data_IF_074490458952
#
_entry.id   IF_074490458952
#
_cell.length_a   1.000
_cell.length_b   1.000
_cell.length_c   1.000
_cell.angle_alpha   90.00
_cell.angle_beta   90.00
_cell.angle_gamma   90.00
#
_symmetry.space_group_name_H-M   'P 1'
#
loop_
_entity.id
_entity.type
_entity.pdbx_description
1 polymer ?
#
# COMPACT_ATOMS: atom_id res chain seq x y z
N UNK A 1 -68.00 -10.41 14.37
CA UNK A 1 -67.83 -9.72 15.41
C UNK A 1 -66.90 -8.38 15.04
N UNK A 2 -67.79 -7.31 14.91
CA UNK A 2 -67.43 -5.84 14.74
C UNK A 2 -66.58 -5.13 13.67
N UNK A 3 -66.96 -4.41 12.60
CA UNK A 3 -66.41 -3.37 11.60
C UNK A 3 -65.29 -2.36 12.44
N UNK A 4 -64.32 -2.10 11.23
CA UNK A 4 -64.53 -0.28 10.91
C UNK A 4 -62.96 -0.30 10.67
N UNK A 5 -62.98 0.55 9.85
CA UNK A 5 -61.63 1.22 9.04
C UNK A 5 -61.47 2.64 10.12
N UNK A 6 -60.13 2.99 9.58
CA UNK A 6 -59.87 4.14 9.20
C UNK A 6 -58.65 4.26 8.44
N UNK A 7 -58.69 5.00 7.23
CA UNK A 7 -57.79 6.04 6.77
C UNK A 7 -57.38 6.99 7.40
N UNK A 8 -56.22 7.65 6.91
CA UNK A 8 -55.85 8.64 7.33
C UNK A 8 -54.26 9.45 6.20
N UNK A 9 -55.12 10.19 5.21
CA UNK A 9 -54.24 10.54 4.41
C UNK A 9 -53.68 12.12 4.88
N UNK A 10 -52.82 13.03 4.30
CA UNK A 10 -52.59 14.35 5.03
C UNK A 10 -51.51 14.32 3.64
N UNK A 11 -52.31 16.15 3.08
CA UNK A 11 -51.37 16.62 2.18
C UNK A 11 -51.46 17.53 2.53
N UNK A 12 -50.28 18.43 2.34
CA UNK A 12 -49.73 19.91 1.73
C UNK A 12 -50.44 21.33 1.87
N UNK A 13 -49.73 21.92 1.97
CA UNK A 13 -48.55 22.78 1.05
C UNK A 13 -47.81 23.82 1.80
N UNK A 14 -46.74 24.93 1.60
CA UNK A 14 -46.24 26.08 1.42
C UNK A 14 -45.03 26.14 1.69
N UNK A 15 -44.16 26.26 -0.16
CA UNK A 15 -43.97 27.62 -0.63
C UNK A 15 -43.08 28.83 0.30
N UNK A 16 -41.82 29.12 -0.34
CA UNK A 16 -41.17 29.71 -1.26
C UNK A 16 -40.75 30.75 -1.01
N UNK A 17 -38.72 30.21 -1.12
CA UNK A 17 -38.04 31.82 -1.46
C UNK A 17 -37.04 31.04 -2.89
N UNK A 18 -37.53 31.41 -3.72
CA UNK A 18 -36.22 32.07 -4.89
C UNK A 18 -35.05 32.81 -4.43
N UNK A 19 -34.17 32.26 -4.77
CA UNK A 19 -32.64 33.24 -5.03
C UNK A 19 -32.41 32.99 -6.27
N UNK A 20 -32.79 34.42 -7.34
CA UNK A 20 -32.13 34.69 -8.31
C UNK A 20 -31.16 35.77 -8.48
N UNK A 21 -29.75 35.23 -9.20
CA UNK A 21 -28.82 36.18 -9.05
C UNK A 21 -28.09 35.44 -10.54
N UNK A 22 -28.16 36.43 -10.98
CA UNK A 22 -27.27 36.81 -12.62
C UNK A 22 -26.68 35.64 -13.41
N UNK A 23 -26.64 35.54 -14.81
CA UNK A 23 -25.52 34.72 -15.75
C UNK A 23 -24.17 35.72 -15.92
N UNK A 24 -23.10 34.43 -15.90
CA UNK A 24 -22.17 34.39 -16.64
C UNK A 24 -20.97 35.51 -17.04
N UNK A 25 -20.03 35.26 -17.22
CA UNK A 25 -19.35 34.57 -18.86
C UNK A 25 -18.56 33.48 -18.81
N UNK A 26 -18.87 32.98 -19.71
CA UNK A 26 -17.31 32.05 -20.23
C UNK A 26 -15.97 32.64 -20.15
N UNK A 27 -15.11 31.84 -19.79
CA UNK A 27 -13.54 31.59 -19.95
C UNK A 27 -13.59 30.13 -19.81
N UNK A 28 -13.09 29.72 -20.88
CA UNK A 28 -12.06 29.09 -21.45
C UNK A 28 -11.23 28.12 -21.41
N UNK A 29 -11.27 26.86 -22.11
CA UNK A 29 -10.53 25.88 -22.04
C UNK A 29 -9.01 26.48 -22.52
N UNK A 30 -8.19 25.64 -21.34
CA UNK A 30 -6.91 25.51 -21.98
C UNK A 30 -6.40 24.06 -21.30
N UNK A 31 -5.86 23.28 -22.55
CA UNK A 31 -5.64 22.16 -22.44
C UNK A 31 -3.98 22.01 -21.80
N UNK A 32 -3.74 21.19 -21.50
CA UNK A 32 -2.08 20.30 -21.16
C UNK A 32 -1.10 21.45 -19.95
N UNK A 33 -0.93 20.35 -19.06
CA UNK A 33 0.28 19.75 -19.23
C UNK A 33 0.11 18.39 -17.44
N UNK A 34 1.01 17.72 -17.83
CA UNK A 34 1.73 16.92 -16.53
C UNK A 34 2.38 17.36 -15.49
N UNK A 35 2.01 17.02 -14.09
CA UNK A 35 2.64 17.28 -12.78
C UNK A 35 4.60 16.88 -13.14
N UNK A 36 5.19 18.02 -13.79
CA UNK A 36 6.81 18.05 -13.82
C UNK A 36 6.76 18.13 -11.84
N UNK A 37 7.71 16.84 -11.90
CA UNK A 37 8.30 16.88 -10.18
C UNK A 37 9.46 17.96 -10.04
N UNK A 38 9.41 18.73 -9.52
CA UNK A 38 10.20 19.86 -9.40
C UNK A 38 11.40 19.33 -8.15
N UNK A 39 12.33 18.93 -8.90
CA UNK A 39 13.98 18.99 -8.24
C UNK A 39 14.10 20.58 -8.12
N UNK A 40 14.27 20.74 -7.31
CA UNK A 40 15.22 21.91 -6.21
C UNK A 40 16.23 21.01 -5.56
N UNK A 41 17.57 21.74 -5.88
CA UNK A 41 18.57 21.29 -5.52
C UNK A 41 18.68 22.32 -5.00
N UNK A 42 19.02 22.47 -3.67
CA UNK A 42 19.51 23.43 -2.02
C UNK A 42 20.47 22.16 -1.80
N UNK A 43 22.10 22.21 -1.95
CA UNK A 43 22.76 21.80 -1.29
C UNK A 43 23.25 22.66 0.10
N UNK A 44 22.78 22.27 0.69
CA UNK A 44 23.33 22.27 2.06
C UNK A 44 24.38 21.75 2.74
N UNK A 45 25.79 22.49 2.00
CA UNK A 45 26.77 22.04 3.26
C UNK A 45 26.63 22.14 4.48
N UNK A 46 26.92 20.98 5.28
CA UNK A 46 27.02 21.39 6.26
C UNK A 46 27.87 20.62 6.61
N UNK A 47 29.44 20.42 7.49
CA UNK A 47 30.47 19.80 7.44
C UNK A 47 30.70 19.35 8.76
N UNK A 48 31.23 18.26 8.61
CA UNK A 48 31.69 17.36 10.02
C UNK A 48 30.70 16.49 10.66
N UNK A 49 31.16 14.94 10.74
CA UNK A 49 30.12 14.28 11.60
C UNK A 49 30.34 12.81 11.03
N UNK A 50 31.34 11.95 11.56
CA UNK A 50 31.28 10.44 11.71
C UNK A 50 30.31 9.65 10.48
N UNK A 51 31.45 9.39 9.30
CA UNK A 51 31.86 8.17 8.57
C UNK A 51 31.62 6.70 9.09
N UNK A 52 30.40 7.03 9.70
CA UNK A 52 29.37 5.35 10.11
C UNK A 52 29.07 5.25 8.02
N UNK A 53 29.55 4.41 7.46
CA UNK A 53 29.22 4.03 6.60
C UNK A 53 27.73 3.07 6.06
N UNK A 54 26.58 3.85 6.09
CA UNK A 54 25.28 3.60 5.63
C UNK A 54 25.36 2.12 5.04
N UNK A 55 25.40 1.44 5.47
CA UNK A 55 25.06 0.32 4.39
C UNK A 55 23.55 -0.06 4.03
N UNK A 56 23.13 -0.14 2.85
CA UNK A 56 21.66 -0.02 2.44
C UNK A 56 21.45 -1.74 2.89
N UNK A 57 19.95 -1.76 3.16
CA UNK A 57 19.75 -2.55 3.86
C UNK A 57 19.48 -3.22 2.80
N UNK A 58 19.20 -5.08 3.60
CA UNK A 58 19.19 -6.12 2.80
C UNK A 58 17.48 -6.30 2.76
N UNK A 59 16.59 -6.81 2.08
CA UNK A 59 15.43 -7.64 2.43
C UNK A 59 15.33 -8.33 2.26
N UNK A 60 14.13 -8.91 3.77
CA UNK A 60 13.89 -10.33 3.81
C UNK A 60 12.32 -10.02 4.53
N UNK A 61 12.01 -11.22 4.25
CA UNK A 61 10.44 -11.52 4.91
C UNK A 61 11.05 -11.71 6.55
N UNK A 62 9.93 -11.66 7.44
CA UNK A 62 10.32 -12.25 8.79
C UNK A 62 8.99 -13.01 8.92
N UNK A 63 9.15 -14.25 10.19
CA UNK A 63 8.04 -14.87 10.75
C UNK A 63 7.51 -13.84 11.78
N UNK A 64 6.18 -14.26 11.57
CA UNK A 64 5.24 -13.70 12.86
C UNK A 64 4.51 -12.14 12.31
N UNK A 65 4.89 -12.04 11.42
CA UNK A 65 4.68 -10.33 10.96
C UNK A 65 3.22 -10.60 10.12
N UNK A 66 3.00 -10.81 9.16
CA UNK A 66 1.41 -10.62 8.49
C UNK A 66 1.27 -9.50 7.94
N UNK A 67 2.02 -8.78 8.19
CA UNK A 67 1.17 -7.21 8.11
C UNK A 67 0.52 -6.88 6.25
N UNK A 68 1.82 -7.68 5.30
CA UNK A 68 0.70 -7.87 3.57
C UNK A 68 0.01 -8.67 3.57
N UNK A 69 -0.94 -9.33 4.75
CA UNK A 69 -1.90 -10.13 4.53
C UNK A 69 -3.07 -9.33 4.72
N UNK A 70 -3.07 -8.11 5.54
CA UNK A 70 -4.20 -7.50 5.40
C UNK A 70 -4.24 -6.95 3.77
N UNK A 71 -5.08 -6.91 3.07
CA UNK A 71 -5.30 -6.68 1.85
C UNK A 71 -6.07 -5.91 1.77
N UNK A 72 -7.05 -5.26 2.08
CA UNK A 72 -7.73 -4.16 2.24
C UNK A 72 -7.63 -3.08 3.64
N UNK A 73 -6.74 -2.08 3.24
CA UNK A 73 -6.14 -1.21 4.13
C UNK A 73 -6.79 0.18 3.88
N UNK A 74 -7.81 0.06 3.46
CA UNK A 74 -8.26 1.71 3.19
C UNK A 74 -7.49 2.30 2.57
N UNK A 75 -8.15 3.99 2.21
CA UNK A 75 -7.85 4.46 1.39
C UNK A 75 -6.19 5.49 0.78
N UNK A 76 -6.03 5.15 2.05
CA UNK A 76 -4.52 5.15 2.07
C UNK A 76 -3.43 4.48 1.38
N UNK A 77 -3.95 3.59 0.64
CA UNK A 77 -3.33 2.54 0.14
C UNK A 77 -3.81 2.16 -1.50
N UNK A 78 -2.82 2.06 -1.78
CA UNK A 78 -3.38 1.68 -3.69
C UNK A 78 -4.26 0.72 -3.33
N UNK A 79 -5.50 0.38 -4.40
CA UNK A 79 -6.44 0.06 -5.13
C UNK A 79 -6.00 -1.38 -5.64
N UNK A 80 -6.35 -2.92 -5.76
CA UNK A 80 -6.04 -3.38 -6.74
C UNK A 80 -5.92 -3.14 -8.49
N UNK A 81 -7.38 -1.89 -8.42
CA UNK A 81 -7.47 -1.40 -9.96
C UNK A 81 -5.90 -0.57 -10.07
N UNK A 82 -4.99 -0.12 -9.15
CA UNK A 82 -4.08 1.19 -9.48
C UNK A 82 -2.77 0.26 -9.63
N UNK A 83 -2.88 -1.04 -8.85
CA UNK A 83 -1.68 -2.08 -8.82
C UNK A 83 -1.94 -2.64 -10.06
N UNK A 84 -2.96 -3.36 -10.42
CA UNK A 84 -2.84 -4.47 -11.90
C UNK A 84 -3.35 -4.08 -12.91
N UNK A 85 -2.89 -4.36 -14.13
CA UNK A 85 -3.74 -3.90 -15.35
C UNK A 85 -4.49 -5.03 -15.79
N UNK A 86 -3.95 -6.53 -15.45
CA UNK A 86 -4.84 -7.13 -15.66
C UNK A 86 -6.14 -7.77 -14.74
N UNK A 87 -7.12 -7.46 -15.54
CA UNK A 87 -8.38 -7.99 -14.27
C UNK A 87 -8.50 -9.24 -13.82
N UNK A 88 -7.92 -10.36 -14.55
CA UNK A 88 -7.70 -11.44 -13.50
C UNK A 88 -6.92 -11.33 -12.50
N UNK A 89 -5.85 -10.81 -12.29
CA UNK A 89 -5.22 -10.51 -11.46
C UNK A 89 -6.26 -9.62 -9.97
N UNK A 90 -6.85 -8.70 -10.68
CA UNK A 90 -7.74 -7.70 -9.83
C UNK A 90 -8.65 -8.42 -9.10
N UNK A 91 -9.43 -9.58 -9.97
CA UNK A 91 -10.47 -10.81 -9.63
C UNK A 91 -9.89 -11.19 -8.61
N UNK A 92 -8.65 -12.11 -8.22
CA UNK A 92 -7.97 -13.35 -8.16
C UNK A 92 -7.86 -12.37 -6.76
N UNK A 93 -7.00 -10.87 -6.97
CA UNK A 93 -6.87 -10.04 -5.26
C UNK A 93 -7.86 -10.15 -4.45
N UNK A 94 -9.06 -9.72 -5.17
CA UNK A 94 -10.61 -9.61 -4.41
C UNK A 94 -10.98 -11.01 -3.98
N UNK A 95 -11.05 -11.25 -4.79
CA UNK A 95 -11.56 -13.31 -4.24
C UNK A 95 -10.64 -13.63 -3.15
N UNK A 96 -9.46 -13.01 -2.88
CA UNK A 96 -8.84 -13.12 -1.70
C UNK A 96 -9.09 -12.42 -0.18
N UNK A 97 -9.74 -11.59 -0.95
CA UNK A 97 -10.23 -10.29 0.76
C UNK A 97 -10.85 -11.29 1.17
N UNK A 98 -11.01 -11.38 2.54
CA UNK A 98 -11.94 -11.86 3.85
C UNK A 98 -12.80 -10.41 4.11
N UNK A 99 -14.30 -11.15 4.47
CA UNK A 99 -15.10 -9.96 5.04
C UNK A 99 -14.61 -8.67 6.38
N UNK A 100 -13.18 -8.73 7.04
CA UNK A 100 -12.50 -8.36 7.59
C UNK A 100 -11.30 -7.92 6.94
N UNK A 101 -11.15 -7.52 5.19
CA UNK A 101 -10.15 -6.99 5.00
C UNK A 101 -8.75 -7.96 5.00
N UNK A 102 -8.73 -8.92 5.83
CA UNK A 102 -7.68 -9.37 5.44
C UNK A 102 -7.61 -10.72 4.47
N UNK A 103 -6.86 -11.40 3.96
CA UNK A 103 -6.49 -12.25 3.27
C UNK A 103 -7.19 -13.53 3.84
N UNK A 104 -8.02 -14.50 3.41
CA UNK A 104 -8.84 -15.48 3.61
C UNK A 104 -7.64 -16.95 4.01
N UNK A 105 -6.45 -16.32 3.72
CA UNK A 105 -5.49 -17.55 3.59
C UNK A 105 -4.72 -17.52 5.06
N UNK A 106 -5.02 -16.21 5.03
CA UNK A 106 -4.30 -15.59 6.61
C UNK A 106 -4.54 -16.22 7.77
N UNK A 107 -3.79 -17.24 8.27
CA UNK A 107 -4.07 -17.90 9.37
C UNK A 107 -3.67 -17.03 10.57
N UNK A 108 -4.28 -16.27 11.46
CA UNK A 108 -4.28 -15.08 12.44
C UNK A 108 -3.54 -15.63 13.80
N UNK A 109 -3.84 -17.03 13.77
CA UNK A 109 -3.38 -17.79 14.67
C UNK A 109 -1.54 -17.48 15.39
N UNK A 110 -1.19 -18.25 13.83
CA UNK A 110 -0.06 -18.57 13.67
C UNK A 110 0.97 -17.53 12.92
N UNK A 111 0.02 -16.40 12.20
CA UNK A 111 0.35 -15.51 11.49
C UNK A 111 1.07 -16.06 10.45
N UNK A 112 0.61 -17.32 9.59
CA UNK A 112 1.31 -17.85 8.65
C UNK A 112 -0.08 -17.96 6.97
N UNK A 113 1.15 -17.94 5.79
CA UNK A 113 -0.08 -18.27 4.94
C UNK A 113 -0.47 -19.64 4.79
N UNK A 114 -1.74 -20.07 4.66
CA UNK A 114 -2.07 -21.26 4.53
C UNK A 114 -1.85 -22.14 3.30
N UNK A 115 -1.23 -21.03 2.03
CA UNK A 115 -0.86 -21.51 0.58
C UNK A 115 0.64 -20.87 0.50
N UNK A 116 1.39 -21.00 1.42
CA UNK A 116 2.32 -20.08 1.25
C UNK A 116 3.63 -20.36 -0.18
N UNK A 117 3.47 -22.36 -0.31
CA UNK A 117 4.10 -22.51 -1.36
C UNK A 117 3.41 -21.88 -2.92
N UNK A 118 1.76 -21.78 -2.61
CA UNK A 118 1.27 -21.45 -4.17
C UNK A 118 0.91 -20.08 -4.34
N UNK A 119 1.66 -19.40 -3.26
CA UNK A 119 1.03 -17.89 -3.06
C UNK A 119 1.00 -17.24 -5.01
N UNK A 120 -0.29 -16.25 -4.89
CA UNK A 120 0.18 -15.76 -6.40
C UNK A 120 1.39 -14.71 -6.56
N UNK A 121 1.73 -14.25 -7.18
CA UNK A 121 2.93 -13.36 -7.60
C UNK A 121 3.11 -12.40 -7.20
N UNK A 122 1.69 -11.55 -7.07
CA UNK A 122 1.58 -9.98 -6.63
C UNK A 122 1.94 -10.56 -4.72
N UNK A 123 1.79 -11.69 -3.93
CA UNK A 123 2.02 -11.79 -2.60
C UNK A 123 3.44 -12.05 -2.18
N UNK A 124 4.37 -12.47 -3.32
CA UNK A 124 5.89 -12.43 -3.07
C UNK A 124 6.50 -10.91 -3.36
N UNK A 125 7.25 -10.72 -2.55
CA UNK A 125 8.36 -9.87 -2.56
C UNK A 125 9.30 -10.00 -2.76
N UNK A 126 9.92 -9.65 -4.05
CA UNK A 126 10.93 -10.46 -4.81
C UNK A 126 10.91 -9.23 -6.20
N UNK A 127 12.76 -9.28 -6.67
CA UNK A 127 12.75 -7.76 -7.29
C UNK A 127 12.49 -8.30 -8.45
N UNK A 128 11.68 -9.43 -9.58
CA UNK A 128 10.97 -9.46 -10.39
C UNK A 128 9.51 -9.13 -10.49
N UNK A 129 8.92 -9.08 -9.42
CA UNK A 129 7.34 -8.56 -9.18
C UNK A 129 7.19 -7.43 -9.12
N UNK A 130 8.59 -6.93 -8.63
CA UNK A 130 8.29 -5.29 -7.83
C UNK A 130 8.97 -4.48 -9.52
N UNK A 131 9.46 -5.48 -10.31
CA UNK A 131 9.89 -4.55 -11.51
C UNK A 131 8.68 -4.49 -12.08
N UNK A 132 7.47 -5.84 -12.38
CA UNK A 132 6.69 -5.55 -13.26
C UNK A 132 5.22 -4.66 -12.71
N UNK A 133 5.19 -4.65 -11.73
CA UNK A 133 4.03 -3.68 -10.49
C UNK A 133 4.03 -2.54 -10.49
N UNK A 134 5.58 -1.80 -10.07
CA UNK A 134 5.73 -0.89 -9.65
C UNK A 134 6.78 -0.19 -10.23
N UNK A 135 7.63 -0.87 -11.80
CA UNK A 135 8.67 -0.28 -12.30
C UNK A 135 9.83 0.11 -11.69
N UNK A 136 10.14 -0.37 -10.08
CA UNK A 136 10.71 -0.91 -9.47
C UNK A 136 12.12 -1.84 -10.24
N UNK A 137 13.43 -0.87 -10.48
CA UNK A 137 14.69 -1.44 -10.45
C UNK A 137 15.43 -2.70 -9.72
N UNK A 138 15.60 -3.73 -9.44
CA UNK A 138 16.82 -4.42 -8.91
C UNK A 138 17.28 -4.15 -7.93
N UNK A 139 18.49 -3.24 -8.12
CA UNK A 139 19.10 -1.95 -7.60
C UNK A 139 18.48 -1.05 -6.70
N UNK A 140 17.48 -0.92 -6.58
CA UNK A 140 16.30 -0.14 -5.91
C UNK A 140 15.48 -0.84 -5.06
N UNK A 141 15.53 -2.25 -5.29
CA UNK A 141 14.58 -3.47 -4.87
C UNK A 141 14.58 -3.52 -3.35
N UNK A 142 15.33 -3.65 -2.85
CA UNK A 142 15.66 -3.99 -1.08
C UNK A 142 15.31 -2.70 -0.53
N UNK A 143 15.98 -1.28 -1.10
CA UNK A 143 15.56 -0.44 -0.45
C UNK A 143 13.93 0.08 -0.32
N UNK A 144 13.27 -0.52 -1.03
CA UNK A 144 11.96 -0.04 -1.85
C UNK A 144 11.01 -0.59 -1.02
N UNK A 145 11.50 -2.09 -1.48
CA UNK A 145 10.88 -3.14 -0.34
C UNK A 145 10.68 -2.92 1.30
N UNK A 146 11.99 -2.61 1.77
CA UNK A 146 12.30 -2.32 2.76
C UNK A 146 10.97 -1.23 3.51
N UNK A 147 11.22 -0.61 2.65
CA UNK A 147 9.98 1.47 2.81
C UNK A 147 8.30 0.54 2.69
N UNK A 148 7.77 -0.33 1.94
CA UNK A 148 7.02 -0.66 1.59
C UNK A 148 6.09 -1.36 3.00
N UNK A 149 7.26 -2.42 3.10
CA UNK A 149 7.00 -3.33 4.87
C UNK A 149 7.10 -2.40 5.45
N UNK A 150 7.32 -1.34 6.12
CA UNK A 150 7.64 -0.63 7.09
C UNK A 150 6.18 0.10 7.61
N UNK A 151 6.08 0.87 6.14
CA UNK A 151 4.33 1.33 6.18
C UNK A 151 3.56 0.27 6.29
N UNK A 152 3.43 -0.44 5.91
CA UNK A 152 2.32 -1.13 5.64
C UNK A 152 2.49 -2.03 6.94
N UNK A 153 3.71 -2.11 7.80
CA UNK A 153 3.54 -2.74 9.25
C UNK A 153 3.39 -1.55 10.09
N UNK A 154 3.47 -0.28 10.42
CA UNK A 154 3.15 1.03 10.63
C UNK A 154 1.38 0.86 10.90
N UNK A 155 0.81 0.78 9.18
CA UNK A 155 -0.53 0.76 9.12
C UNK A 155 -1.50 -0.25 10.03
N UNK A 156 -0.85 -1.50 10.15
CA UNK A 156 -1.25 -2.48 10.60
C UNK A 156 -1.25 -2.59 12.26
N UNK A 157 0.21 -2.57 12.47
CA UNK A 157 0.50 -2.91 14.07
C UNK A 157 0.35 -1.52 15.21
N UNK A 158 1.32 -0.20 14.11
CA UNK A 158 1.71 0.81 14.58
C UNK A 158 3.00 0.95 14.61
N UNK A 159 3.07 2.10 15.02
CA UNK A 159 4.81 2.51 14.68
C UNK A 159 5.66 1.86 16.57
N UNK A 160 4.82 1.22 17.19
CA UNK A 160 5.23 0.63 18.18
C UNK A 160 5.53 -1.10 18.77
N UNK A 161 5.51 -1.43 17.28
CA UNK A 161 4.78 -2.35 17.43
C UNK A 161 6.39 -3.56 17.32
N UNK A 162 6.48 -4.57 18.02
CA UNK A 162 7.10 -5.97 17.86
C UNK A 162 7.23 -6.29 16.41
N UNK A 163 6.49 -6.29 15.59
CA UNK A 163 6.36 -6.74 14.15
C UNK A 163 7.23 -5.66 13.67
N UNK A 164 7.28 -4.27 13.70
CA UNK A 164 8.62 -3.41 12.92
C UNK A 164 9.85 -3.13 13.72
N UNK A 165 9.78 -3.81 15.10
CA UNK A 165 10.90 -3.91 15.65
C UNK A 165 11.68 -4.92 14.93
N UNK A 166 11.06 -5.80 14.88
CA UNK A 166 11.57 -7.21 14.69
C UNK A 166 12.16 -7.20 12.59
N UNK A 167 11.10 -6.91 11.96
CA UNK A 167 11.16 -6.36 10.83
C UNK A 167 12.71 -5.71 10.64
N UNK A 168 12.88 -4.30 11.66
CA UNK A 168 14.30 -3.43 11.34
C UNK A 168 15.10 -3.41 12.08
N UNK A 169 15.72 -4.81 12.58
CA UNK A 169 16.75 -5.80 13.44
C UNK A 169 16.93 -6.42 12.13
N UNK A 170 15.83 -7.46 11.68
CA UNK A 170 16.03 -8.34 10.61
C UNK A 170 16.57 -7.60 9.28
N UNK A 171 16.57 -6.75 8.72
CA UNK A 171 16.67 -6.12 7.95
C UNK A 171 18.34 -5.37 7.76
N UNK A 172 18.78 -5.20 9.33
CA UNK A 172 20.08 -4.57 9.78
C UNK A 172 21.20 -5.42 9.95
N UNK A 173 20.65 -6.53 10.44
CA UNK A 173 21.40 -7.06 10.69
C UNK A 173 21.90 -8.46 9.68
N UNK A 174 21.88 -8.21 8.35
CA UNK A 174 21.55 -9.16 7.16
C UNK A 174 22.97 -8.56 6.64
N UNK A 175 23.65 -7.89 7.35
CA UNK A 175 24.46 -7.27 6.89
C UNK A 175 25.97 -7.78 7.64
N UNK A 176 25.73 -8.91 8.58
CA UNK A 176 26.77 -9.13 9.32
C UNK A 176 27.28 -10.49 7.94
N UNK A 177 27.20 -10.94 7.09
CA UNK A 177 27.92 -12.03 6.15
C UNK A 177 28.87 -11.28 4.84
N UNK A 178 30.12 -12.02 5.77
CA UNK A 178 30.91 -10.82 4.63
C UNK A 178 31.06 -11.55 3.48
N UNK A 179 30.76 -10.78 2.48
CA UNK A 179 30.99 -11.04 0.98
C UNK A 179 32.81 -11.69 1.05
N UNK A 180 32.79 -12.92 1.29
CA UNK A 180 33.56 -13.76 0.85
C UNK A 180 32.79 -14.46 -0.37
N UNK A 181 33.77 -14.99 -1.30
CA UNK A 181 33.24 -15.38 -2.59
C UNK A 181 32.51 -15.91 -3.46
N UNK A 182 32.87 -15.33 -4.54
CA UNK A 182 32.81 -15.58 -5.91
C UNK A 182 33.50 -14.63 -7.24
N UNK A 183 35.12 -15.28 -7.14
CA UNK A 183 35.28 -15.00 -8.29
C UNK A 183 36.55 -16.03 -8.45
N UNK A 184 36.23 -16.77 -8.98
CA UNK A 184 37.23 -17.90 -9.97
C UNK A 184 36.05 -19.05 -10.67
N UNK A 185 36.42 -17.81 -12.40
CA UNK A 185 36.39 -18.98 -13.54
C UNK A 185 37.42 -19.97 -13.53
N UNK A 186 37.29 -21.34 -13.88
CA UNK A 186 38.03 -22.31 -14.37
C UNK A 186 38.04 -22.47 -15.84
#
# INVERSE_FOLDING_TARGET
MLAAAAASASLVPCLSTVSLAARRPRQRVRTKTKPQKAQSGRGSSSPAGFGGGRTEPVWRCVEGCGACCKLDKGPAFATPEEIFENPRDIELYRSMVGPDGWCIHFEKSTRKCSIYPERPYFCRVNPENFQSLYGIDKKSFDREACASCRDTIKAIYGSKSEELENFNCSVKSSNLVPKVELDHPT
#
